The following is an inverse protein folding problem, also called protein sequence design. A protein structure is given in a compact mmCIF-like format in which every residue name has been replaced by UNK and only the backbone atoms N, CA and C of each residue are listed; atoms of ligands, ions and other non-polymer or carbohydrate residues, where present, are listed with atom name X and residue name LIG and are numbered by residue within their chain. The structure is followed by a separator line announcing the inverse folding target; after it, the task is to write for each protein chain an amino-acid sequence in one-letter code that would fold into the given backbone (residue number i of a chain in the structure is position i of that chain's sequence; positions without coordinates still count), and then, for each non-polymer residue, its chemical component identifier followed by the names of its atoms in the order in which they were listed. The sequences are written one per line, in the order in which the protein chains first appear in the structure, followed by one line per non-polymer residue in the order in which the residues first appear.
data_IF_959387119363
#
_entry.id   IF_959387119363
#
_cell.length_a   1.000
_cell.length_b   1.000
_cell.length_c   1.000
_cell.angle_alpha   90.00
_cell.angle_beta   90.00
_cell.angle_gamma   90.00
#
_symmetry.space_group_name_H-M   'P 1'
#
loop_
_entity.id
_entity.type
_entity.pdbx_description
1 polymer ?
#
# COMPACT_ATOMS: atom_id res chain seq x y z
N UNK A 1 -0.92 -3.10 12.92
CA UNK A 1 -1.29 -2.00 12.61
C UNK A 1 -2.24 -1.39 13.55
N UNK A 2 -1.21 0.46 14.25
CA UNK A 2 -1.82 1.23 14.53
C UNK A 2 -2.04 2.38 14.18
N UNK A 3 -4.30 2.56 14.79
CA UNK A 3 -4.64 4.03 14.29
C UNK A 3 -4.56 4.86 15.15
N UNK A 4 -4.34 5.96 15.05
CA UNK A 4 -4.88 7.55 15.34
C UNK A 4 -6.00 7.47 15.75
N UNK A 5 -6.68 7.63 17.37
CA UNK A 5 -8.10 7.67 17.21
C UNK A 5 -8.21 8.70 18.35
N UNK A 6 -8.86 10.04 18.18
CA UNK A 6 -9.55 11.02 19.34
C UNK A 6 -9.49 10.16 20.77
N UNK A 7 -9.83 9.52 20.66
CA UNK A 7 -10.45 9.06 21.96
C UNK A 7 -10.24 7.38 22.32
N UNK A 8 -9.44 6.51 22.43
CA UNK A 8 -8.81 5.33 22.69
C UNK A 8 -9.98 4.03 22.84
N UNK A 9 -10.41 4.41 24.30
CA UNK A 9 -11.58 4.19 24.76
C UNK A 9 -13.24 3.76 24.06
N UNK A 10 -13.04 4.93 23.81
CA UNK A 10 -14.93 4.98 22.84
C UNK A 10 -14.18 4.43 21.61
N UNK A 11 -13.24 4.23 20.83
CA UNK A 11 -13.39 3.88 19.74
C UNK A 11 -13.34 2.18 19.66
N UNK A 12 -12.77 1.58 20.71
CA UNK A 12 -12.53 0.32 21.05
C UNK A 12 -14.30 -0.47 21.52
N UNK A 13 -14.72 0.37 22.29
CA UNK A 13 -16.40 0.87 23.16
C UNK A 13 -16.94 0.30 21.66
N UNK A 14 -16.94 0.76 20.72
CA UNK A 14 -17.65 0.94 19.37
C UNK A 14 -17.57 0.06 18.82
N UNK A 15 -16.34 -0.63 18.07
CA UNK A 15 -15.76 -1.64 17.48
C UNK A 15 -16.06 -2.70 17.96
N UNK A 16 -16.17 -2.89 19.11
CA UNK A 16 -16.49 -4.01 20.01
C UNK A 16 -18.24 -4.16 19.59
N UNK A 17 -18.62 -3.37 20.55
CA UNK A 17 -20.21 -3.00 20.02
C UNK A 17 -20.96 -3.27 18.81
N UNK A 18 -19.87 -3.30 17.22
CA UNK A 18 -20.30 -3.78 16.34
C UNK A 18 -19.77 -5.08 15.93
N UNK A 19 -19.50 -6.16 16.55
CA UNK A 19 -18.89 -6.83 16.72
C UNK A 19 -17.41 -7.05 15.79
N UNK A 20 -16.43 -6.45 16.41
CA UNK A 20 -15.56 -6.76 16.10
C UNK A 20 -14.82 -7.54 17.33
N UNK A 21 -13.73 -8.42 17.19
CA UNK A 21 -13.69 -9.28 18.62
C UNK A 21 -12.22 -8.64 19.13
N UNK A 22 -12.16 -8.37 20.64
CA UNK A 22 -11.28 -7.60 21.50
C UNK A 22 -9.97 -8.30 21.82
N UNK A 23 -9.33 -7.72 21.68
CA UNK A 23 -7.45 -8.76 21.82
C UNK A 23 -7.56 -8.21 23.25
N UNK A 24 -7.55 -8.93 24.13
CA UNK A 24 -7.41 -9.09 26.08
C UNK A 24 -6.22 -9.55 25.99
N UNK A 25 -5.35 -10.01 24.96
CA UNK A 25 -3.85 -10.73 25.23
C UNK A 25 -3.16 -9.35 26.03
N UNK A 26 -1.74 -10.14 26.62
CA UNK A 26 -1.10 -8.98 27.55
C UNK A 26 0.45 -9.04 27.13
N UNK A 27 0.52 -9.84 25.84
CA UNK A 27 1.45 -9.77 24.63
C UNK A 27 1.51 -8.73 23.55
N UNK A 28 0.43 -7.66 23.63
CA UNK A 28 0.55 -6.29 23.20
C UNK A 28 2.01 -5.63 23.12
N UNK A 29 2.30 -4.98 22.28
CA UNK A 29 2.92 -4.26 21.64
C UNK A 29 3.13 -2.82 22.31
N UNK A 30 1.75 -2.29 22.65
CA UNK A 30 1.26 -1.28 23.20
C UNK A 30 0.56 -1.34 24.05
N UNK A 31 0.44 -0.57 25.16
CA UNK A 31 -0.37 -0.45 26.47
C UNK A 31 -1.58 0.15 26.23
N UNK A 32 -2.36 -0.32 24.85
CA UNK A 32 -3.56 0.71 24.59
C UNK A 32 -4.61 -0.52 23.80
N UNK A 33 -5.79 -0.14 23.97
CA UNK A 33 -7.18 -1.13 23.59
C UNK A 33 -6.72 -1.88 21.68
N UNK A 34 -6.93 -2.77 22.10
CA UNK A 34 -6.87 -3.34 20.31
C UNK A 34 -7.99 -4.23 19.95
N UNK A 35 -8.29 -4.83 18.45
CA UNK A 35 -9.31 -5.55 18.11
C UNK A 35 -8.16 -6.47 17.15
N UNK A 36 -8.77 -7.56 17.12
CA UNK A 36 -8.23 -8.52 15.97
C UNK A 36 -8.75 -8.04 14.51
N UNK A 37 -7.84 -7.45 13.83
CA UNK A 37 -7.92 -7.36 12.25
C UNK A 37 -7.40 -8.42 11.48
N UNK A 38 -6.82 -7.66 10.22
CA UNK A 38 -6.31 -9.02 9.09
C UNK A 38 -5.74 -9.90 9.12
N UNK A 39 -6.04 -11.10 8.91
CA UNK A 39 -5.33 -12.10 9.06
C UNK A 39 -4.59 -12.95 10.67
N UNK A 40 -5.28 -12.25 11.52
CA UNK A 40 -5.58 -12.48 12.81
C UNK A 40 -4.43 -11.03 13.42
N UNK A 41 -3.96 -10.33 12.50
CA UNK A 41 -3.32 -8.77 13.03
C UNK A 41 -3.66 -7.84 13.69
N UNK A 42 -2.97 -7.18 15.08
CA UNK A 42 -3.86 -6.51 15.61
C UNK A 42 -3.72 -5.25 15.08
N UNK A 43 -5.10 -4.62 15.25
CA UNK A 43 -5.53 -2.80 15.35
C UNK A 43 -5.67 -2.29 16.31
N UNK A 44 -4.74 -1.48 16.57
CA UNK A 44 -4.75 -0.65 17.61
C UNK A 44 -5.09 0.91 18.11
N UNK A 45 -5.89 0.83 18.88
CA UNK A 45 -6.36 2.32 19.03
C UNK A 45 -5.63 3.29 19.90
N UNK A 46 -4.82 4.09 19.06
CA UNK A 46 -3.52 4.93 19.76
C UNK A 46 -4.37 6.12 20.22
N UNK A 47 -4.61 6.78 21.19
CA UNK A 47 -5.17 8.37 21.40
C UNK A 47 -3.81 9.19 22.04
N UNK A 48 -2.76 8.77 22.28
CA UNK A 48 -1.73 9.89 22.68
C UNK A 48 -0.58 9.97 21.36
N UNK A 49 -0.24 11.16 21.08
CA UNK A 49 0.35 11.89 19.51
C UNK A 49 0.35 13.38 20.16
N UNK A 50 1.36 13.74 19.23
CA UNK A 50 1.10 15.17 19.04
C UNK A 50 1.14 15.95 20.49
N UNK A 51 0.40 17.20 20.86
CA UNK A 51 0.28 18.03 22.17
C UNK A 51 0.29 17.14 23.50
N UNK A 52 -0.33 15.66 23.20
CA UNK A 52 -0.31 14.75 24.20
C UNK A 52 0.60 13.68 24.67
N UNK A 53 1.58 14.35 23.70
CA UNK A 53 3.07 13.48 23.95
C UNK A 53 3.25 12.14 22.97
N UNK A 54 4.12 11.22 23.09
CA UNK A 54 4.04 10.17 21.93
C UNK A 54 3.71 8.51 22.21
N UNK A 55 2.95 7.93 21.62
CA UNK A 55 2.75 6.76 21.63
C UNK A 55 4.13 5.77 21.81
N UNK A 56 4.96 6.47 21.87
CA UNK A 56 6.77 5.45 22.28
C UNK A 56 7.19 5.76 23.17
N UNK A 57 7.29 7.00 23.90
CA UNK A 57 7.88 7.36 25.08
C UNK A 57 7.53 6.51 26.52
N UNK A 58 6.53 6.16 26.43
CA UNK A 58 6.41 4.95 27.71
C UNK A 58 6.66 3.27 27.53
N UNK A 59 6.98 3.07 26.49
CA UNK A 59 6.49 1.60 25.84
C UNK A 59 8.13 1.44 25.66
N UNK A 60 8.92 2.50 25.13
CA UNK A 60 9.97 1.70 24.61
C UNK A 60 11.60 2.65 24.87
N UNK A 61 12.44 2.21 25.31
CA UNK A 61 13.75 2.97 25.68
C UNK A 61 14.43 3.51 24.30
N UNK A 62 15.22 4.63 24.55
CA UNK A 62 15.86 5.01 22.86
C UNK A 62 17.19 4.17 23.58
N UNK A 63 17.88 3.84 22.56
CA UNK A 63 18.94 3.17 22.13
C UNK A 63 20.42 4.62 22.24
N UNK A 64 19.96 5.67 21.46
CA UNK A 64 20.85 6.91 21.59
C UNK A 64 20.29 8.13 21.82
N UNK A 65 20.39 9.24 21.65
CA UNK A 65 20.11 10.58 21.71
C UNK A 65 18.34 10.23 21.31
N UNK A 66 17.49 10.71 21.78
CA UNK A 66 16.37 10.82 21.15
C UNK A 66 16.12 11.76 20.07
N UNK A 67 15.53 11.42 19.16
CA UNK A 67 15.92 11.84 17.53
C UNK A 67 14.50 10.71 17.21
N UNK A 68 13.02 11.62 17.19
CA UNK A 68 11.94 11.23 16.90
C UNK A 68 11.76 11.75 15.32
N UNK A 69 12.66 12.20 14.59
CA UNK A 69 12.48 12.61 13.06
C UNK A 69 13.84 11.96 12.29
N UNK A 70 14.85 10.99 12.43
CA UNK A 70 16.00 11.27 11.48
C UNK A 70 15.64 11.51 10.56
N UNK A 71 16.97 12.05 9.86
CA UNK A 71 16.89 12.73 8.15
C UNK A 71 16.51 11.11 7.54
N UNK A 72 16.61 9.91 7.63
CA UNK A 72 16.38 8.62 6.69
C UNK A 72 16.62 8.76 5.56
N UNK A 73 16.13 8.29 4.43
CA UNK A 73 16.13 8.24 2.90
C UNK A 73 14.74 9.17 2.16
N UNK A 74 14.30 10.07 3.25
CA UNK A 74 13.48 11.28 2.38
C UNK A 74 11.85 10.55 2.45
N UNK A 75 11.73 9.32 2.92
CA UNK A 75 10.25 9.03 3.34
C UNK A 75 9.50 9.24 4.60
N UNK A 76 8.54 9.75 5.08
CA UNK A 76 8.32 10.57 5.92
C UNK A 76 6.64 10.02 6.52
N UNK A 77 5.92 9.52 5.70
CA UNK A 77 4.51 8.73 6.27
C UNK A 77 4.15 7.60 5.24
N UNK A 78 3.21 7.02 6.18
CA UNK A 78 2.89 5.90 5.13
C UNK A 78 1.62 5.90 4.72
N UNK A 79 1.50 5.90 2.98
CA UNK A 79 0.49 6.04 2.32
C UNK A 79 -0.65 5.62 2.44
N UNK A 80 -0.49 4.27 2.29
CA UNK A 80 -1.65 3.05 2.01
C UNK A 80 -0.96 1.93 2.46
N UNK A 81 -1.31 0.81 2.70
CA UNK A 81 -1.41 -0.53 2.44
C UNK A 81 -2.28 -1.50 1.81
N UNK A 82 -2.04 -2.27 1.63
CA UNK A 82 -3.17 -3.34 0.94
C UNK A 82 -3.74 -4.62 1.65
N UNK A 83 -4.75 -5.43 1.37
CA UNK A 83 -4.65 -6.58 1.78
C UNK A 83 -5.25 -7.48 1.11
N UNK A 84 -4.16 -8.14 1.03
CA UNK A 84 -4.67 -9.78 0.07
C UNK A 84 -5.62 -10.88 0.81
N UNK A 85 -6.59 -10.70 0.21
CA UNK A 85 -7.82 -11.88 0.74
C UNK A 85 -7.95 -12.86 0.19
N UNK A 86 -8.86 -13.99 1.01
CA UNK A 86 -9.34 -15.46 -0.20
C UNK A 86 -10.58 -14.88 -0.65
N UNK A 87 -10.72 -15.60 -2.00
CA UNK A 87 -11.78 -15.78 -2.62
C UNK A 87 -13.01 -15.64 -1.97
N UNK A 88 -13.52 -14.97 -2.42
CA UNK A 88 -14.73 -14.58 -1.72
C UNK A 88 -15.24 -13.74 -0.53
N UNK A 89 -13.92 -13.53 0.40
CA UNK A 89 -13.45 -12.73 1.46
C UNK A 89 -13.52 -11.07 1.13
N UNK A 90 -13.38 -10.21 -0.07
CA UNK A 90 -13.54 -9.08 -0.26
C UNK A 90 -14.52 -8.34 0.48
N UNK A 91 -15.65 -8.68 0.04
CA UNK A 91 -16.91 -8.15 1.37
C UNK A 91 -16.83 -8.27 2.50
N UNK A 92 -16.37 -9.63 3.09
CA UNK A 92 -15.83 -9.82 4.76
C UNK A 92 -15.45 -8.57 4.97
N UNK A 93 -14.12 -8.01 4.52
CA UNK A 93 -13.62 -7.15 4.89
C UNK A 93 -13.70 -5.82 4.73
N UNK A 94 -14.28 -5.54 3.95
CA UNK A 94 -15.35 -4.23 3.53
C UNK A 94 -16.14 -4.11 4.34
N UNK A 95 -17.08 -4.71 4.65
CA UNK A 95 -17.97 -4.82 5.97
C UNK A 95 -17.52 -4.52 7.03
N UNK A 96 -16.04 -5.21 7.38
CA UNK A 96 -15.06 -4.90 8.60
C UNK A 96 -14.87 -3.06 8.46
N UNK A 97 -13.97 -2.87 7.40
CA UNK A 97 -13.89 -1.28 7.66
C UNK A 97 -15.18 -0.28 7.57
N UNK A 98 -16.06 -0.66 6.54
CA UNK A 98 -17.62 0.24 6.91
C UNK A 98 -18.19 0.64 7.81
N UNK A 99 -18.58 -0.66 8.34
CA UNK A 99 -19.14 -1.07 9.78
C UNK A 99 -18.73 -0.35 11.09
N UNK A 100 -17.56 -0.68 11.16
CA UNK A 100 -16.85 -0.31 12.22
C UNK A 100 -16.04 1.26 12.62
N UNK A 101 -15.80 1.47 11.20
CA UNK A 101 -15.21 2.59 10.41
C UNK A 101 -15.79 3.35 10.02
N UNK A 102 -16.53 3.07 9.48
CA UNK A 102 -17.65 3.94 7.93
C UNK A 102 -16.39 4.53 6.92
N UNK A 103 -15.53 3.42 6.36
CA UNK A 103 -14.54 3.77 5.14
C UNK A 103 -16.19 3.48 3.82
N UNK A 104 -15.48 4.39 2.91
CA UNK A 104 -16.08 4.28 1.88
C UNK A 104 -15.25 3.70 0.59
N UNK A 105 -16.11 3.11 -0.33
CA UNK A 105 -15.53 2.38 -1.41
C UNK A 105 -15.21 3.92 -2.41
N UNK A 106 -13.87 4.14 -2.77
CA UNK A 106 -13.63 5.37 -3.68
C UNK A 106 -13.24 4.94 -5.13
N UNK A 107 -12.65 3.18 -5.61
CA UNK A 107 -12.97 3.12 -6.83
C UNK A 107 -12.79 1.54 -6.30
N UNK A 108 -13.54 0.63 -7.65
CA UNK A 108 -13.28 -1.00 -8.00
C UNK A 108 -12.85 -0.94 -9.33
N UNK A 109 -11.75 -2.15 -9.18
CA UNK A 109 -10.76 -2.26 -10.50
C UNK A 109 -11.10 -4.01 -10.42
N UNK A 110 -11.36 -3.72 -12.16
CA UNK A 110 -11.40 -5.25 -12.47
C UNK A 110 -10.38 -5.41 -13.39
N UNK A 111 -9.28 -6.11 -13.07
CA UNK A 111 -7.87 -6.21 -14.00
C UNK A 111 -7.61 -7.62 -14.23
N UNK A 112 -8.07 -7.25 -16.00
CA UNK A 112 -7.11 -9.09 -16.00
C UNK A 112 -5.44 -8.41 -17.08
N UNK A 113 -4.27 -9.09 -16.66
CA UNK A 113 -3.46 -9.11 -17.24
C UNK A 113 -3.00 -10.23 -18.14
N UNK A 114 -1.80 -10.63 -18.81
CA UNK A 114 -1.74 -11.29 -19.79
C UNK A 114 -1.97 -12.69 -19.68
N UNK A 115 -1.97 -13.45 -18.40
CA UNK A 115 -2.50 -14.88 -17.91
C UNK A 115 -3.07 -15.12 -16.78
N UNK A 116 -3.08 -13.86 -16.23
CA UNK A 116 -4.26 -14.07 -14.72
C UNK A 116 -4.87 -12.79 -14.37
N UNK A 117 -6.01 -12.60 -13.75
CA UNK A 117 -6.14 -11.32 -12.99
C UNK A 117 -7.02 -11.46 -11.84
N UNK A 118 -7.34 -9.99 -11.34
CA UNK A 118 -7.90 -9.47 -9.73
C UNK A 118 -8.77 -8.80 -10.17
N UNK A 119 -9.03 -8.65 -8.86
CA UNK A 119 -10.62 -8.02 -8.25
C UNK A 119 -9.75 -6.89 -7.63
N UNK A 120 -9.79 -5.22 -6.86
CA UNK A 120 -9.66 -4.59 -6.28
C UNK A 120 -10.94 -3.51 -5.96
N UNK A 121 -10.29 -3.67 -4.48
CA UNK A 121 -11.73 -2.99 -3.70
C UNK A 121 -10.70 -1.63 -3.02
N UNK A 122 -10.91 -0.40 -3.76
CA UNK A 122 -9.78 0.44 -2.84
C UNK A 122 -10.67 1.12 -2.16
N UNK A 123 -10.59 0.97 -0.47
CA UNK A 123 -11.27 2.17 0.51
C UNK A 123 -10.59 2.86 1.58
N UNK A 124 -11.24 4.00 1.49
CA UNK A 124 -10.80 5.28 2.05
C UNK A 124 -11.45 5.27 3.49
N UNK A 125 -10.60 5.98 4.62
CA UNK A 125 -11.20 6.37 5.80
C UNK A 125 -12.12 7.75 5.79
N UNK A 126 -13.23 7.94 6.56
CA UNK A 126 -13.50 9.47 6.45
C UNK A 126 -12.79 10.43 6.54
N UNK A 127 -11.38 10.11 7.36
CA UNK A 127 -10.54 11.22 7.03
C UNK A 127 -9.45 11.39 6.14
N UNK A 128 -9.90 10.79 5.10
CA UNK A 128 -8.78 10.88 4.24
C UNK A 128 -7.18 10.37 3.88
N UNK A 129 -7.00 9.72 5.05
CA UNK A 129 -6.07 9.48 5.32
C UNK A 129 -5.07 8.10 5.73
N UNK A 130 -6.54 7.10 5.48
CA UNK A 130 -6.21 5.84 5.51
C UNK A 130 -6.83 5.05 4.20
N UNK A 131 -5.82 4.60 3.73
CA UNK A 131 -6.18 3.98 2.37
C UNK A 131 -6.09 2.54 2.57
N UNK A 132 -6.85 1.64 1.92
CA UNK A 132 -6.91 0.15 2.05
C UNK A 132 -7.30 -0.82 0.43
N UNK A 133 -6.47 -0.73 -0.29
CA UNK A 133 -6.63 -1.77 -1.51
C UNK A 133 -7.18 -3.02 -0.97
N UNK A 134 -8.21 -3.62 -1.37
CA UNK A 134 -8.48 -5.02 -0.76
C UNK A 134 -8.49 -5.82 -2.42
N UNK A 135 -7.69 -6.72 -2.51
CA UNK A 135 -7.26 -7.69 -3.59
C UNK A 135 -7.67 -9.05 -3.23
N UNK A 136 -7.93 -9.25 -4.31
CA UNK A 136 -8.76 -10.87 -4.60
C UNK A 136 -8.67 -11.85 -6.14
N UNK A 137 -8.21 -13.16 -5.86
CA UNK A 137 -7.85 -13.65 -7.28
C UNK A 137 -9.25 -13.46 -7.70
N UNK A 138 -9.44 -13.45 -9.02
CA UNK A 138 -9.88 -14.51 -10.35
C UNK A 138 -9.11 -15.89 -10.51
N UNK A 139 -8.47 -16.02 -9.99
CA UNK A 139 -7.74 -17.10 -10.72
C UNK A 139 -6.66 -18.14 -9.86
N UNK A 140 -6.56 -19.07 -9.96
CA UNK A 140 -5.90 -19.90 -8.90
C UNK A 140 -4.44 -20.24 -8.64
N UNK A 141 -3.65 -19.48 -9.73
CA UNK A 141 -2.73 -19.36 -9.64
C UNK A 141 -1.79 -17.84 -9.85
N UNK A 142 -2.74 -17.04 -9.59
CA UNK A 142 -2.70 -15.51 -9.20
C UNK A 142 -1.11 -15.45 -8.35
N UNK A 143 -0.67 -13.67 -8.58
CA UNK A 143 -0.12 -13.17 -7.82
C UNK A 143 -0.85 -12.82 -6.35
N UNK A 144 -1.87 -12.83 -6.25
CA UNK A 144 -2.71 -13.14 -4.86
C UNK A 144 -2.31 -14.47 -3.98
N UNK A 145 -2.74 -15.57 -5.16
CA UNK A 145 -2.61 -16.71 -4.73
C UNK A 145 -1.78 -17.44 -4.21
N UNK A 146 -0.68 -16.79 -4.94
CA UNK A 146 1.15 -16.99 -4.61
C UNK A 146 1.43 -16.60 -3.26
N UNK A 147 0.74 -15.31 -3.10
CA UNK A 147 1.03 -14.47 -1.75
C UNK A 147 0.75 -15.22 -0.57
N UNK A 148 -0.99 -15.47 -0.95
CA UNK A 148 -1.68 -16.59 0.16
C UNK A 148 -0.99 -17.84 0.76
N UNK A 149 -0.41 -18.61 0.17
CA UNK A 149 0.36 -19.62 -0.19
C UNK A 149 1.74 -19.47 0.51
N UNK A 150 2.18 -18.82 0.27
CA UNK A 150 3.53 -18.23 1.16
C UNK A 150 3.53 -17.51 2.39
N UNK A 151 2.59 -16.53 2.05
CA UNK A 151 2.14 -15.83 3.99
C UNK A 151 1.52 -16.73 4.75
N UNK A 152 0.77 -17.79 4.43
CA UNK A 152 0.11 -18.94 4.99
C UNK A 152 -1.60 -17.99 5.08
N UNK A 153 -1.83 -16.94 4.85
CA UNK A 153 -2.78 -16.25 5.43
C UNK A 153 -3.18 -15.36 4.38
N UNK A 154 -4.48 -14.67 4.90
CA UNK A 154 -4.58 -13.05 4.60
C UNK A 154 -4.10 -12.34 5.25
N UNK A 155 -3.62 -11.42 4.80
CA UNK A 155 -2.67 -9.82 5.36
C UNK A 155 -2.32 -9.06 4.30
N UNK A 156 -1.27 -8.47 4.73
CA UNK A 156 -0.60 -6.85 3.67
C UNK A 156 0.35 -7.55 3.50
N UNK A 157 0.04 -7.30 1.92
CA UNK A 157 0.88 -7.58 1.01
C UNK A 157 2.38 -6.28 0.57
N UNK A 158 1.67 -5.09 0.95
CA UNK A 158 2.45 -4.09 0.59
C UNK A 158 2.00 -2.85 1.53
N UNK A 159 3.51 -2.03 1.58
CA UNK A 159 3.07 -0.85 2.20
C UNK A 159 3.80 0.21 1.86
N UNK A 160 3.21 1.17 1.27
CA UNK A 160 3.40 2.27 0.48
C UNK A 160 3.95 3.68 1.67
N UNK A 161 4.91 4.15 1.38
CA UNK A 161 5.54 4.90 2.19
C UNK A 161 5.63 6.50 1.51
N UNK A 162 5.20 7.72 1.63
CA UNK A 162 5.60 8.65 0.89
C UNK A 162 6.77 9.69 1.06
N UNK A 163 6.75 10.15 -0.26
CA UNK A 163 7.80 11.37 -0.24
C UNK A 163 7.40 12.55 -1.13
N UNK A 164 8.13 13.46 -0.82
CA UNK A 164 7.86 14.87 -1.40
C UNK A 164 8.95 15.02 -2.74
N UNK A 165 10.62 13.98 -2.49
CA UNK A 165 11.35 14.00 -3.74
C UNK A 165 11.56 12.39 -4.26
N UNK A 166 10.33 11.63 -4.89
CA UNK A 166 10.60 10.30 -5.35
C UNK A 166 12.28 9.92 -5.88
N UNK A 167 12.77 10.79 -6.51
CA UNK A 167 14.38 10.98 -7.23
C UNK A 167 15.09 10.41 -6.80
N UNK A 168 15.79 11.71 -5.68
CA UNK A 168 16.77 11.61 -4.82
C UNK A 168 16.40 10.48 -3.51
N UNK A 169 14.65 10.06 -3.25
CA UNK A 169 14.73 9.46 -2.58
C UNK A 169 15.23 7.93 -2.82
N UNK A 170 14.88 7.59 -4.11
CA UNK A 170 14.86 6.13 -4.81
C UNK A 170 16.41 6.21 -4.97
N UNK A 171 16.98 6.90 -5.39
CA UNK A 171 18.55 7.08 -6.21
C UNK A 171 19.18 6.46 -4.49
N UNK A 172 19.21 7.09 -3.10
CA UNK A 172 19.01 6.69 -1.80
C UNK A 172 19.32 5.20 -0.76
N UNK A 173 17.85 5.07 -1.46
CA UNK A 173 17.39 3.34 -1.29
C UNK A 173 18.00 2.50 -2.39
N UNK A 174 18.22 2.69 -3.56
CA UNK A 174 19.31 1.98 -4.67
C UNK A 174 20.83 2.20 -3.98
N UNK A 175 21.28 3.13 -3.75
CA UNK A 175 23.11 2.89 -2.87
C UNK A 175 22.54 2.21 -1.47
N UNK A 176 21.91 2.47 -0.79
CA UNK A 176 21.58 1.15 0.07
C UNK A 176 20.94 -0.48 -0.56
N UNK A 177 21.66 -0.76 -1.19
CA UNK A 177 21.08 -1.80 -1.95
C UNK A 177 19.90 -2.51 -1.71
N UNK A 178 18.89 -1.89 -1.99
CA UNK A 178 17.47 -2.12 -2.09
C UNK A 178 17.29 -2.74 -3.54
N UNK A 179 16.66 -3.52 -3.67
CA UNK A 179 16.13 -4.42 -5.10
C UNK A 179 15.10 -3.58 -5.56
N UNK A 180 14.46 -3.28 -7.03
CA UNK A 180 13.13 -2.42 -7.19
C UNK A 180 12.62 -4.04 -8.34
N UNK A 181 11.60 -3.80 -8.19
CA UNK A 181 10.75 -4.40 -9.66
C UNK A 181 11.38 -4.07 -11.03
N UNK A 182 11.46 -5.33 -11.75
CA UNK A 182 11.70 -4.62 -13.04
C UNK A 182 10.96 -3.46 -13.31
N UNK A 183 11.59 -2.53 -14.26
CA UNK A 183 10.90 -1.43 -14.66
C UNK A 183 10.21 -1.67 -16.05
N UNK A 184 9.22 -0.50 -16.43
CA UNK A 184 8.49 -1.46 -17.76
C UNK A 184 9.40 -0.58 -18.62
N UNK A 185 8.96 -1.28 -20.02
CA UNK A 185 9.79 -0.66 -21.25
C UNK A 185 10.10 0.80 -21.67
N UNK A 186 11.13 0.94 -22.57
CA UNK A 186 11.64 2.14 -23.03
C UNK A 186 10.07 3.20 -23.49
N UNK A 187 9.23 2.09 -24.39
CA UNK A 187 8.22 2.96 -24.32
C UNK A 187 6.96 2.88 -23.91
N UNK A 188 7.02 3.17 -22.52
CA UNK A 188 5.82 3.56 -20.97
C UNK A 188 6.57 4.39 -20.91
N UNK A 189 7.69 5.27 -21.12
CA UNK A 189 8.13 6.39 -20.96
C UNK A 189 8.17 7.11 -22.24
N UNK A 190 8.26 6.55 -23.46
CA UNK A 190 7.89 7.95 -24.43
C UNK A 190 6.43 8.26 -24.67
N UNK A 191 5.20 7.39 -24.04
CA UNK A 191 4.06 7.56 -24.65
C UNK A 191 3.60 8.07 -22.76
N UNK A 192 4.41 8.86 -21.93
CA UNK A 192 3.95 9.04 -20.46
C UNK A 192 3.25 10.35 -20.88
N UNK A 193 3.64 11.59 -22.12
CA UNK A 193 2.98 12.33 -22.24
C UNK A 193 1.72 12.37 -22.60
N UNK A 194 1.60 11.46 -23.56
CA UNK A 194 0.38 11.04 -24.52
C UNK A 194 -0.75 10.61 -23.38
N UNK A 195 -0.54 10.36 -21.79
CA UNK A 195 -1.56 9.72 -20.50
C UNK A 195 -1.38 10.32 -20.12
N UNK A 196 -0.67 11.23 -19.35
CA UNK A 196 -0.59 12.27 -18.35
C UNK A 196 -0.03 13.39 -19.04
N UNK A 197 -1.02 14.27 -19.28
CA UNK A 197 -1.05 15.22 -20.72
C UNK A 197 -0.38 16.65 -19.51
N UNK A 198 0.65 17.10 -20.29
CA UNK A 198 1.36 18.49 -19.28
C UNK A 198 2.04 18.17 -18.21
N UNK A 199 2.52 17.04 -17.99
CA UNK A 199 3.64 16.72 -17.00
C UNK A 199 4.94 17.21 -17.46
N UNK A 200 5.97 17.08 -16.22
CA UNK A 200 7.47 17.78 -16.82
C UNK A 200 8.23 16.98 -16.17
N UNK A 201 8.20 15.47 -15.49
CA UNK A 201 8.71 14.75 -15.28
C UNK A 201 9.78 14.33 -15.76
N UNK A 202 11.41 13.91 -15.39
CA UNK A 202 12.50 14.02 -15.72
C UNK A 202 12.56 12.37 -15.91
N UNK A 203 12.12 12.36 -17.50
CA UNK A 203 11.61 10.72 -17.66
C UNK A 203 13.80 10.14 -17.70
N UNK A 204 14.78 10.42 -17.83
CA UNK A 204 15.62 9.66 -17.71
C UNK A 204 16.03 8.96 -16.30
N UNK A 205 15.36 9.75 -15.42
CA UNK A 205 15.58 9.79 -13.72
C UNK A 205 14.66 9.04 -13.73
N UNK A 206 13.14 8.93 -14.62
CA UNK A 206 12.52 7.44 -14.29
C UNK A 206 12.52 6.28 -14.69
N UNK A 207 13.60 5.97 -15.57
CA UNK A 207 14.08 5.04 -16.68
C UNK A 207 14.59 4.03 -15.72
N UNK A 208 15.79 5.12 -15.07
CA UNK A 208 17.29 4.75 -14.17
C UNK A 208 16.62 3.59 -13.11
N UNK A 209 15.38 3.83 -12.30
CA UNK A 209 15.23 2.75 -11.71
C UNK A 209 13.47 2.44 -11.44
N UNK A 210 12.89 2.37 -13.07
CA UNK A 210 11.51 2.39 -13.14
C UNK A 210 10.45 2.55 -12.14
N UNK A 211 10.60 4.52 -12.43
CA UNK A 211 9.90 4.77 -11.56
C UNK A 211 8.45 5.01 -12.62
N UNK A 212 7.18 4.56 -12.46
CA UNK A 212 5.97 4.46 -12.57
C UNK A 212 5.15 6.15 -12.69
N UNK A 213 4.24 6.42 -13.68
CA UNK A 213 3.39 7.96 -14.23
C UNK A 213 2.63 7.60 -14.29
N UNK A 214 1.32 8.10 -13.24
CA UNK A 214 0.14 8.19 -13.88
C UNK A 214 -0.42 9.66 -13.50
N UNK A 215 -1.81 9.87 -13.72
CA UNK A 215 -2.76 10.85 -13.12
C UNK A 215 -3.77 11.53 -13.97
N UNK A 216 -4.16 12.62 -13.86
CA UNK A 216 -5.37 13.15 -14.54
C UNK A 216 -4.69 14.01 -15.39
N UNK A 217 -4.63 14.19 -16.96
CA UNK A 217 -4.06 15.61 -17.10
C UNK A 217 -4.60 16.87 -16.73
N UNK A 218 -4.05 17.84 -17.69
CA UNK A 218 -5.01 19.66 -17.22
C UNK A 218 -6.47 19.41 -17.68
N UNK A 219 -6.97 19.13 -16.52
CA UNK A 219 -8.80 19.50 -16.82
C UNK A 219 -8.77 21.19 -16.21
N UNK A 220 -9.61 21.92 -17.08
CA UNK A 220 -10.49 23.09 -16.89
C UNK A 220 -9.42 24.32 -16.38
N UNK A 221 -7.91 24.04 -16.86
CA UNK A 221 -6.82 24.82 -17.12
C UNK A 221 -6.30 24.81 -15.36
N UNK A 222 -6.40 23.72 -14.84
CA UNK A 222 -5.59 23.51 -13.42
C UNK A 222 -4.46 22.87 -13.37
N UNK A 223 -3.65 22.58 -12.53
CA UNK A 223 -1.92 21.53 -12.52
C UNK A 223 -2.19 20.51 -13.05
N UNK A 224 -1.44 19.88 -13.38
CA UNK A 224 -1.69 18.45 -13.85
C UNK A 224 -1.47 17.52 -12.73
N UNK A 225 -2.48 16.82 -12.15
CA UNK A 225 -2.07 16.00 -11.32
C UNK A 225 -1.03 14.81 -11.32
N UNK A 226 -0.32 14.21 -10.37
CA UNK A 226 0.25 13.19 -11.21
C UNK A 226 0.72 12.29 -9.73
N UNK A 227 0.49 10.97 -10.34
CA UNK A 227 1.21 10.28 -8.91
C UNK A 227 2.61 9.01 -9.43
N UNK A 228 3.40 9.32 -8.97
CA UNK A 228 4.70 8.56 -9.28
C UNK A 228 4.75 7.56 -7.80
N UNK A 229 5.18 6.33 -8.78
CA UNK A 229 5.03 4.88 -8.15
C UNK A 229 6.69 4.19 -8.22
N UNK A 230 7.32 3.69 -7.28
CA UNK A 230 7.89 2.05 -7.28
C UNK A 230 8.05 1.23 -6.44
N UNK A 231 8.19 0.53 -7.03
CA UNK A 231 7.91 -0.71 -5.99
C UNK A 231 9.68 -1.76 -5.81
N UNK A 232 9.30 -1.95 -4.39
CA UNK A 232 10.59 -3.14 -4.13
C UNK A 232 10.21 -4.59 -4.75
N UNK A 233 11.55 -5.37 -5.14
CA UNK A 233 11.27 -7.38 -4.46
C UNK A 233 10.98 -7.26 -3.64
N UNK A 234 10.23 -8.37 -3.36
CA UNK A 234 9.89 -8.81 -1.81
C UNK A 234 11.08 -8.87 -0.82
N UNK A 235 10.50 -8.08 0.45
CA UNK A 235 11.72 -8.32 1.28
C UNK A 235 11.17 -8.53 2.34
N UNK A 236 10.28 -9.41 3.09
CA UNK A 236 9.82 -9.78 4.01
C UNK A 236 8.77 -10.86 3.67
N UNK A 237 9.56 -12.29 3.44
CA UNK A 237 8.71 -13.20 2.62
C UNK A 237 7.91 -13.17 1.70
N UNK A 238 6.81 -12.93 1.19
CA UNK A 238 6.00 -12.01 0.07
C UNK A 238 5.51 -10.53 -0.01
N UNK A 239 6.08 -10.13 1.28
CA UNK A 239 6.23 -8.69 1.39
C UNK A 239 6.98 -8.03 0.72
N UNK A 240 6.13 -7.11 -0.17
CA UNK A 240 6.76 -5.68 -0.48
C UNK A 240 6.83 -4.79 -0.32
N UNK A 241 6.92 -3.19 -0.75
CA UNK A 241 6.89 -1.52 -0.06
C UNK A 241 6.81 -1.29 -1.41
N UNK A 242 5.86 -0.31 -1.36
CA UNK A 242 6.40 0.83 -2.25
C UNK A 242 6.07 2.21 -2.15
N UNK A 243 6.98 2.51 -2.82
CA UNK A 243 7.71 4.37 -2.95
C UNK A 243 7.16 5.14 -4.00
N UNK A 244 6.51 6.25 -2.99
CA UNK A 244 5.28 6.94 -3.59
C UNK A 244 5.33 8.91 -3.48
N UNK A 245 5.34 9.05 -4.83
CA UNK A 245 4.46 10.57 -4.21
C UNK A 245 3.47 11.05 -5.10
N UNK A 246 2.89 11.66 -4.38
CA UNK A 246 1.50 12.17 -5.07
C UNK A 246 2.09 13.74 -5.34
N UNK A 247 1.67 14.64 -6.36
CA UNK A 247 1.72 15.34 -6.53
C UNK A 247 0.05 16.06 -7.09
N UNK A 248 -0.69 16.25 -6.24
CA UNK A 248 -2.11 16.40 -6.41
C UNK A 248 -2.82 15.60 -6.54
N UNK A 249 -2.83 13.93 -7.21
CA UNK A 249 -3.33 13.21 -7.20
C UNK A 249 -3.29 12.20 -6.27
N UNK A 250 -4.87 11.94 -5.36
CA UNK A 250 -5.53 11.43 -3.95
C UNK A 250 -5.81 10.12 -4.20
N UNK A 251 -5.89 9.73 -5.77
CA UNK A 251 -6.24 8.11 -6.18
C UNK A 251 -5.01 6.95 -6.12
N UNK A 252 -5.16 6.31 -6.64
CA UNK A 252 -4.43 5.17 -6.72
C UNK A 252 -3.79 4.61 -8.57
N UNK A 253 -4.20 5.20 -9.03
CA UNK A 253 -3.64 5.16 -10.34
C UNK A 253 -4.14 4.12 -11.33
N UNK A 254 -5.07 3.80 -11.95
CA UNK A 254 -5.24 2.70 -12.77
C UNK A 254 -4.12 2.08 -13.47
N UNK A 255 -3.46 3.07 -14.70
CA UNK A 255 -2.19 2.70 -15.28
C UNK A 255 -1.04 2.19 -14.36
N UNK A 256 -1.01 2.56 -13.24
CA UNK A 256 0.26 2.31 -12.34
C UNK A 256 0.16 1.12 -11.54
N UNK A 257 -1.67 0.83 -11.08
CA UNK A 257 -1.75 -0.09 -10.64
C UNK A 257 -1.67 -1.06 -11.72
N UNK A 258 -1.69 -1.66 -13.17
CA UNK A 258 -1.95 -2.19 -14.41
C UNK A 258 -0.30 -2.61 -14.48
N UNK A 259 0.84 -1.44 -14.33
CA UNK A 259 1.74 -1.80 -14.48
C UNK A 259 2.23 -2.83 -13.57
N UNK A 260 2.18 -2.34 -12.31
CA UNK A 260 2.80 -3.06 -11.71
C UNK A 260 2.44 -4.35 -11.66
N UNK A 261 0.88 -5.02 -11.67
CA UNK A 261 0.35 -6.07 -11.90
C UNK A 261 1.48 -6.83 -12.80
N UNK A 262 1.10 -6.43 -14.62
CA UNK A 262 2.30 -7.16 -15.09
C UNK A 262 3.56 -7.00 -14.77
N UNK A 263 4.19 -6.47 -14.21
CA UNK A 263 5.60 -6.57 -13.63
C UNK A 263 5.63 -7.80 -12.60
N UNK A 264 4.50 -7.79 -11.73
CA UNK A 264 4.65 -9.46 -10.66
C UNK A 264 4.42 -10.32 -11.40
N UNK A 265 3.73 -10.29 -13.08
CA UNK A 265 3.33 -11.65 -13.43
C UNK A 265 4.69 -11.66 -14.20
N UNK A 266 5.50 -10.63 -14.68
CA UNK A 266 6.46 -11.73 -15.77
C UNK A 266 7.62 -11.39 -14.24
N UNK A 267 7.60 -11.46 -13.32
CA UNK A 267 8.40 -12.16 -12.38
C UNK A 267 8.34 -13.78 -11.93
N UNK A 268 7.10 -13.93 -11.80
CA UNK A 268 6.04 -14.90 -11.57
C UNK A 268 6.15 -16.12 -13.03
N UNK A 269 6.58 -15.46 -14.08
CA UNK A 269 7.03 -16.34 -15.35
C UNK A 269 8.52 -16.46 -15.18
N UNK A 270 9.46 -15.72 -15.28
CA UNK A 270 10.55 -15.65 -14.80
C UNK A 270 11.04 -16.63 -13.77
N UNK A 271 10.68 -16.67 -12.75
CA UNK A 271 10.47 -17.97 -11.36
C UNK A 271 9.81 -19.08 -12.03
N UNK A 272 9.68 -19.49 -12.94
CA UNK A 272 8.65 -20.74 -13.30
C UNK A 272 7.26 -20.73 -12.43
N UNK A 273 7.00 -20.07 -11.40
CA UNK A 273 5.94 -20.12 -10.86
C UNK A 273 4.69 -20.25 -11.66
N UNK A 274 4.60 -19.19 -12.48
CA UNK A 274 3.35 -19.03 -13.85
C UNK A 274 4.07 -19.43 -15.03
N UNK A 275 3.24 -20.58 -15.65
CA UNK A 275 3.56 -20.77 -16.98
C UNK A 275 2.66 -20.63 -18.27
N UNK A 276 3.29 -20.03 -19.11
CA UNK A 276 2.84 -19.53 -20.29
C UNK A 276 1.78 -19.90 -20.96
N UNK A 277 2.12 -21.87 -20.71
CA UNK A 277 1.63 -22.70 -21.81
C UNK A 277 -0.34 -23.24 -21.34
N UNK A 278 -0.25 -22.70 -20.23
CA UNK A 278 -1.71 -22.53 -19.67
C UNK A 278 -2.68 -21.93 -20.14
N UNK A 279 -2.29 -20.92 -20.83
CA UNK A 279 -3.80 -19.87 -21.35
C UNK A 279 -4.11 -20.56 -23.29
N UNK A 280 -3.79 -21.41 -23.79
CA UNK A 280 -4.83 -21.74 -25.05
C UNK A 280 -5.56 -23.34 -24.76
#
# INVERSE_FOLDING_TARGET
MAWRVVNAKHAFDHAVAKGATPYEGDDKTLDVPAIVGIGGSLLYFVDTYGDKGSAYSDEFDWLDATDPKPEGVGFYYLDHLTHNVYRGNMDKWWDFYRDLFNFKQIHFFDIDGRITGLVSRAITSPCGKIRIPLNESKDDTSQIEEYLKKYGGEGIQHIAVGTDDIYDSTDRLAANELKFMPGPPETYYEMSKDRVQGHDEPLERMKEHGILIDGEGVIDGGMTKILLQIFSKTVIGPIFFEFIQRKGDEGFGEGNFRALFESIEEDQIRRGVLNTEAAE
#
